data_IF_116237834025
#
_entry.id   IF_116237834025
#
_cell.length_a   1.000
_cell.length_b   1.000
_cell.length_c   1.000
_cell.angle_alpha   90.00
_cell.angle_beta   90.00
_cell.angle_gamma   90.00
#
_symmetry.space_group_name_H-M   'P 1'
#
loop_
_entity.id
_entity.type
_entity.pdbx_description
1 polymer ?
#
# COMPACT_ATOMS: atom_id res chain seq x y z
N UNK A 1 18.50 -24.00 43.23
CA UNK A 1 18.81 -22.78 42.81
C UNK A 1 19.37 -22.81 41.01
N UNK A 2 17.88 -22.25 40.32
CA UNK A 2 17.38 -22.84 39.08
C UNK A 2 18.43 -21.25 38.44
N UNK A 3 19.19 -21.11 37.79
CA UNK A 3 19.42 -20.08 36.84
C UNK A 3 18.68 -20.27 35.37
N UNK A 4 17.82 -19.50 35.38
CA UNK A 4 17.35 -18.72 34.28
C UNK A 4 18.14 -17.65 33.09
N UNK A 5 18.99 -18.26 32.23
CA UNK A 5 19.83 -17.51 31.06
C UNK A 5 18.52 -16.67 30.54
N UNK A 6 18.90 -15.18 30.46
CA UNK A 6 17.98 -14.66 30.24
C UNK A 6 18.57 -13.84 28.34
N UNK A 7 17.32 -14.04 27.29
CA UNK A 7 18.34 -13.82 25.82
C UNK A 7 17.80 -12.46 25.84
N UNK A 8 18.68 -11.47 25.89
CA UNK A 8 17.84 -10.32 25.45
C UNK A 8 18.38 -9.80 23.65
N UNK A 9 17.22 -9.70 23.81
CA UNK A 9 16.75 -9.41 21.92
C UNK A 9 17.12 -8.04 22.08
N UNK A 10 18.18 -7.77 21.18
CA UNK A 10 18.32 -6.17 21.32
C UNK A 10 17.06 -5.59 20.22
N UNK A 11 16.13 -4.55 20.60
CA UNK A 11 15.45 -3.84 19.85
C UNK A 11 16.16 -2.81 19.51
N UNK A 12 16.59 -2.83 18.34
CA UNK A 12 17.08 -1.46 17.55
C UNK A 12 15.51 -0.82 17.64
N UNK A 13 15.26 1.03 18.15
CA UNK A 13 14.58 1.46 17.55
C UNK A 13 14.61 1.81 16.37
N UNK A 14 13.32 1.16 15.53
CA UNK A 14 13.06 1.85 14.47
C UNK A 14 12.55 3.23 14.65
N UNK A 15 13.16 4.58 13.99
CA UNK A 15 12.63 5.94 14.25
C UNK A 15 11.78 5.86 12.58
N UNK A 16 10.68 6.58 12.98
CA UNK A 16 9.25 7.05 12.51
C UNK A 16 8.85 6.10 10.80
N UNK A 17 7.77 5.64 11.41
CA UNK A 17 6.54 4.84 10.58
C UNK A 17 6.05 5.90 10.45
N UNK A 18 6.07 7.91 10.17
CA UNK A 18 4.99 8.06 9.19
C UNK A 18 4.29 7.56 7.98
N UNK A 19 3.20 7.62 7.32
CA UNK A 19 3.15 7.44 6.32
C UNK A 19 3.89 8.33 5.49
N UNK A 20 4.56 7.68 5.02
CA UNK A 20 5.77 8.31 3.21
C UNK A 20 4.71 9.56 2.98
N UNK A 21 5.75 10.69 3.16
CA UNK A 21 5.43 11.72 2.83
C UNK A 21 4.98 12.45 1.36
N UNK A 22 5.34 11.76 0.60
CA UNK A 22 5.02 11.28 -0.86
C UNK A 22 3.18 11.27 -1.29
N UNK A 23 3.07 10.84 -0.43
CA UNK A 23 1.33 10.47 -0.48
C UNK A 23 0.98 11.66 -0.03
N UNK A 24 1.02 12.58 0.55
CA UNK A 24 0.75 13.56 0.97
C UNK A 24 0.41 14.82 -0.33
N UNK A 25 1.24 14.82 -1.53
CA UNK A 25 1.63 15.23 -2.60
C UNK A 25 0.54 15.14 -3.69
N UNK A 26 -0.20 14.15 -3.89
CA UNK A 26 -1.13 13.78 -4.07
C UNK A 26 -2.56 14.93 -4.29
N UNK A 27 -2.54 15.64 -3.21
CA UNK A 27 -3.41 16.03 -3.31
C UNK A 27 -3.63 17.71 -4.11
N UNK A 28 -2.91 17.55 -5.27
CA UNK A 28 -2.55 18.54 -5.95
C UNK A 28 -3.03 18.11 -7.58
N UNK A 29 -3.77 17.25 -7.79
CA UNK A 29 -4.16 17.01 -9.25
C UNK A 29 -5.16 17.92 -10.06
N UNK A 30 -4.64 18.57 -10.94
CA UNK A 30 -5.45 19.21 -11.84
C UNK A 30 -6.53 18.86 -12.48
N UNK A 31 -7.89 19.61 -11.64
CA UNK A 31 -9.22 19.43 -12.40
C UNK A 31 -9.60 19.93 -14.05
N UNK A 32 -9.56 18.75 -14.72
CA UNK A 32 -10.27 19.12 -15.84
C UNK A 32 -10.16 18.41 -17.24
N UNK A 33 -11.65 17.66 -17.38
CA UNK A 33 -11.90 17.61 -19.14
C UNK A 33 -13.82 17.65 -18.44
N UNK A 34 -14.20 18.13 -18.96
CA UNK A 34 -15.29 17.92 -19.75
C UNK A 34 -16.09 19.76 -19.69
N UNK A 35 -16.09 20.81 -21.20
CA UNK A 35 -16.76 21.08 -22.11
C UNK A 35 -18.07 21.47 -21.41
N UNK A 36 -18.11 23.16 -21.80
CA UNK A 36 -19.65 23.84 -22.24
C UNK A 36 -20.97 23.53 -22.10
N UNK A 37 -21.59 24.52 -21.81
CA UNK A 37 -22.95 25.59 -21.74
C UNK A 37 -22.52 26.32 -21.65
N UNK A 38 -23.49 28.02 -22.14
CA UNK A 38 -22.90 29.45 -21.99
C UNK A 38 -24.62 29.40 -21.56
N UNK A 39 -24.47 30.17 -20.25
CA UNK A 39 -25.49 31.57 -20.40
C UNK A 39 -25.00 32.61 -19.06
N UNK A 40 -24.09 34.07 -19.55
CA UNK A 40 -24.20 34.68 -18.88
C UNK A 40 -25.54 35.08 -17.62
N UNK A 41 -24.38 35.41 -16.25
CA UNK A 41 -24.88 36.80 -15.79
C UNK A 41 -24.14 36.91 -13.99
N UNK A 42 -23.32 38.01 -13.91
CA UNK A 42 -22.75 38.99 -13.00
C UNK A 42 -23.11 38.33 -11.57
N UNK A 43 -22.10 38.94 -10.62
CA UNK A 43 -21.76 39.48 -9.18
C UNK A 43 -21.80 38.39 -8.08
N UNK A 44 -20.61 38.82 -7.55
CA UNK A 44 -20.28 38.74 -6.09
C UNK A 44 -19.19 37.46 -5.41
N UNK A 45 -18.18 38.13 -5.00
CA UNK A 45 -16.96 37.26 -4.94
C UNK A 45 -17.14 37.16 -3.55
N UNK A 46 -17.85 35.64 -2.59
CA UNK A 46 -17.47 35.57 -1.21
C UNK A 46 -16.60 34.05 -1.74
N UNK A 47 -15.82 33.85 -0.46
CA UNK A 47 -14.92 32.72 -0.27
C UNK A 47 -15.85 31.34 -0.19
N UNK A 48 -16.16 30.63 -1.29
CA UNK A 48 -16.61 29.16 -0.86
C UNK A 48 -16.13 28.13 -0.27
N UNK A 49 -16.21 28.08 0.53
CA UNK A 49 -15.98 26.76 1.38
C UNK A 49 -16.31 25.55 0.54
N UNK A 50 -15.43 25.08 -0.05
CA UNK A 50 -15.69 23.76 -0.46
C UNK A 50 -15.62 22.86 0.45
N UNK A 51 -15.97 22.21 1.82
CA UNK A 51 -15.78 21.34 2.44
C UNK A 51 -16.07 20.15 1.64
N UNK A 52 -14.81 19.33 1.20
CA UNK A 52 -14.65 17.87 0.68
C UNK A 52 -15.98 17.07 1.79
N UNK A 53 -16.95 16.51 1.16
CA UNK A 53 -17.81 15.92 2.07
C UNK A 53 -16.61 14.58 1.58
N UNK A 54 -15.78 14.15 2.89
CA UNK A 54 -15.63 12.64 2.83
C UNK A 54 -16.89 11.74 2.71
N UNK A 55 -17.29 11.45 1.88
CA UNK A 55 -18.57 10.63 1.67
C UNK A 55 -17.85 9.46 1.82
N UNK A 56 -17.58 8.42 2.81
CA UNK A 56 -17.46 6.83 3.25
C UNK A 56 -17.99 6.47 1.64
N UNK A 57 -17.84 6.62 0.86
CA UNK A 57 -18.53 5.30 -0.29
C UNK A 57 -18.63 4.53 0.26
N UNK A 58 -20.32 3.90 0.56
CA UNK A 58 -20.55 2.44 0.85
C UNK A 58 -21.05 2.16 -0.37
N UNK A 59 -20.17 2.53 -1.31
CA UNK A 59 -19.80 1.21 -2.72
C UNK A 59 -19.20 0.14 -2.54
N UNK A 60 -19.67 -0.80 -3.82
CA UNK A 60 -18.69 -1.77 -4.05
C UNK A 60 -17.49 -1.06 -4.43
N UNK A 61 -16.66 -2.18 -3.53
CA UNK A 61 -15.31 -2.11 -4.37
C UNK A 61 -14.98 -1.72 -5.85
N UNK A 62 -14.14 -0.74 -6.50
CA UNK A 62 -13.55 -1.18 -7.71
C UNK A 62 -12.70 -2.26 -8.06
N UNK A 63 -12.83 -3.04 -9.15
CA UNK A 63 -11.71 -4.30 -9.48
C UNK A 63 -10.78 -3.84 -9.90
N UNK A 64 -9.67 -4.99 -9.28
CA UNK A 64 -8.09 -4.30 -9.48
C UNK A 64 -7.47 -6.25 -10.06
N UNK A 65 -7.17 -5.46 -11.76
CA UNK A 65 -6.41 -6.31 -12.20
C UNK A 65 -5.08 -6.48 -12.31
N UNK A 66 -4.40 -7.49 -11.97
CA UNK A 66 -3.05 -7.91 -11.59
C UNK A 66 -2.42 -8.53 -13.06
N UNK A 67 -1.01 -7.82 -13.34
CA UNK A 67 -0.27 -9.36 -14.15
C UNK A 67 -0.32 -10.16 -13.68
N UNK A 68 -0.34 -11.13 -14.65
CA UNK A 68 0.29 -12.88 -13.89
C UNK A 68 1.77 -12.85 -13.50
N UNK A 69 2.24 -11.92 -14.32
CA UNK A 69 3.88 -12.11 -14.00
C UNK A 69 4.64 -11.24 -12.73
N UNK A 70 3.46 -10.23 -11.75
CA UNK A 70 3.99 -9.29 -11.21
C UNK A 70 4.97 -10.22 -9.98
N UNK A 71 4.09 -11.18 -9.19
CA UNK A 71 4.40 -11.85 -8.14
C UNK A 71 5.97 -12.48 -8.83
N UNK A 72 5.98 -13.16 -9.64
CA UNK A 72 7.38 -13.85 -9.68
C UNK A 72 8.58 -12.90 -10.71
N UNK A 73 8.20 -12.07 -11.22
CA UNK A 73 9.19 -10.91 -11.45
C UNK A 73 9.41 -10.43 -10.33
N UNK A 74 8.85 -9.70 -9.12
CA UNK A 74 9.16 -8.89 -8.34
C UNK A 74 10.21 -9.91 -6.99
N UNK A 75 9.82 -11.15 -7.08
CA UNK A 75 10.38 -12.45 -6.50
C UNK A 75 12.02 -12.63 -7.27
N UNK A 76 12.05 -11.93 -8.63
CA UNK A 76 13.37 -12.24 -9.14
C UNK A 76 14.33 -10.96 -9.02
N UNK A 77 13.53 -10.18 -8.51
CA UNK A 77 14.21 -9.07 -8.51
C UNK A 77 14.47 -8.79 -7.09
N UNK A 78 13.88 -9.28 -6.13
CA UNK A 78 14.22 -9.28 -4.50
C UNK A 78 14.92 -10.51 -4.16
N UNK A 79 15.33 -11.37 -5.01
CA UNK A 79 16.32 -12.39 -4.75
C UNK A 79 17.06 -12.48 -4.01
N UNK A 80 18.11 -11.12 -4.51
CA UNK A 80 19.74 -11.27 -3.60
C UNK A 80 19.27 -10.83 -2.16
N UNK A 81 18.27 -10.18 -1.86
CA UNK A 81 17.80 -9.80 -0.61
C UNK A 81 17.23 -10.80 0.16
N UNK A 82 16.07 -11.48 -0.52
CA UNK A 82 15.93 -12.49 0.15
C UNK A 82 16.64 -13.75 0.38
N UNK A 83 17.94 -13.83 0.35
CA UNK A 83 18.93 -14.92 0.28
C UNK A 83 19.33 -14.66 1.51
N UNK A 84 19.55 -12.96 1.98
CA UNK A 84 20.57 -12.73 2.71
C UNK A 84 19.10 -12.53 3.93
N UNK A 85 18.05 -12.96 4.11
CA UNK A 85 17.16 -12.78 4.90
C UNK A 85 16.96 -10.92 5.19
N UNK A 86 17.10 -10.64 3.92
CA UNK A 86 16.64 -9.22 3.90
C UNK A 86 14.97 -8.66 3.03
N UNK A 87 14.06 -7.99 3.97
CA UNK A 87 12.69 -7.31 2.76
C UNK A 87 13.34 -6.46 1.71
N UNK A 88 12.14 -7.20 0.72
CA UNK A 88 12.39 -6.18 -0.77
C UNK A 88 10.81 -5.00 -0.42
N UNK A 89 10.65 -4.12 -0.58
CA UNK A 89 9.36 -3.08 -0.97
C UNK A 89 9.08 -2.34 -2.22
N UNK A 90 8.29 -3.39 -3.18
CA UNK A 90 8.06 -2.09 -4.23
C UNK A 90 6.35 -1.71 -4.23
N UNK A 91 6.13 -0.56 -5.01
CA UNK A 91 4.74 0.58 -5.25
C UNK A 91 4.23 -0.33 -6.54
N UNK A 92 2.57 -0.11 -6.29
CA UNK A 92 2.34 -0.95 -7.53
C UNK A 92 1.52 0.97 -8.22
N UNK A 93 1.54 0.72 -9.63
CA UNK A 93 1.17 1.55 -10.31
C UNK A 93 -0.28 1.29 -11.23
N UNK A 94 -1.43 1.66 -11.19
CA UNK A 94 -2.54 1.28 -12.54
C UNK A 94 -2.87 2.54 -13.04
N UNK A 95 -3.69 2.07 -14.09
CA UNK A 95 -4.80 2.70 -14.67
C UNK A 95 -6.02 2.51 -14.04
N UNK A 96 -7.12 3.41 -14.61
CA UNK A 96 -8.51 3.33 -14.51
C UNK A 96 -9.26 3.13 -15.43
N UNK A 97 -9.86 3.07 -16.48
CA UNK A 97 -10.51 2.13 -16.93
C UNK A 97 -12.30 1.58 -16.99
N UNK A 98 -13.06 2.20 -17.40
CA UNK A 98 -14.44 1.90 -16.96
C UNK A 98 -14.59 1.55 -15.32
N UNK A 99 -14.48 2.17 -14.45
CA UNK A 99 -14.42 2.01 -13.37
C UNK A 99 -13.67 0.87 -12.46
N UNK A 100 -12.60 0.10 -13.66
CA UNK A 100 -11.71 -0.64 -12.99
C UNK A 100 -10.31 -0.64 -13.16
N UNK A 101 -9.54 -0.98 -11.81
CA UNK A 101 -8.18 -0.58 -11.99
C UNK A 101 -7.21 -1.63 -12.55
N UNK A 102 -6.33 -1.49 -13.62
CA UNK A 102 -5.21 -2.15 -14.32
C UNK A 102 -3.99 -2.08 -13.68
N UNK A 103 -3.43 -3.05 -13.25
CA UNK A 103 -2.15 -2.30 -12.67
C UNK A 103 -1.36 -2.76 -13.51
N UNK A 104 -0.61 -2.13 -14.27
CA UNK A 104 0.27 -1.72 -15.11
C UNK A 104 2.10 -1.41 -14.83
N UNK A 105 2.35 -0.99 -13.49
CA UNK A 105 3.68 -0.82 -13.15
C UNK A 105 4.34 -1.18 -12.11
N UNK A 106 5.08 -1.87 -12.08
CA UNK A 106 5.65 -2.23 -10.33
C UNK A 106 7.04 -0.77 -10.69
N UNK A 107 7.43 -0.05 -9.10
CA UNK A 107 8.04 0.49 -8.58
C UNK A 107 8.93 0.11 -7.76
N UNK A 108 10.56 -0.19 -7.98
CA UNK A 108 11.20 -0.83 -6.77
C UNK A 108 11.93 0.42 -6.23
N UNK A 109 11.80 1.14 -4.92
CA UNK A 109 11.83 2.66 -4.96
C UNK A 109 13.69 2.08 -4.45
N UNK A 110 14.50 3.06 -4.49
CA UNK A 110 15.75 2.94 -3.32
C UNK A 110 14.95 2.80 -2.14
N UNK A 111 15.72 1.70 -0.89
CA UNK A 111 15.25 1.32 0.45
C UNK A 111 16.31 1.04 1.34
N UNK A 112 15.66 1.05 2.41
CA UNK A 112 16.48 0.54 3.82
C UNK A 112 15.75 -0.48 4.00
N UNK A 113 16.59 -1.62 4.51
CA UNK A 113 15.41 -3.02 5.13
C UNK A 113 16.12 -3.49 5.88
N UNK A 114 15.81 -4.46 6.55
CA UNK A 114 16.14 -5.40 7.56
C UNK A 114 15.06 -6.88 7.14
N UNK A 115 15.18 -8.17 7.83
CA UNK A 115 15.01 -9.22 7.86
C UNK A 115 13.03 -8.79 8.37
N UNK A 116 12.64 -7.78 8.83
CA UNK A 116 11.59 -7.43 9.73
C UNK A 116 10.64 -6.03 9.11
N UNK A 117 11.44 -5.34 7.88
CA UNK A 117 10.76 -4.06 7.59
C UNK A 117 11.39 -3.64 6.73
N UNK A 118 10.59 -2.70 5.56
CA UNK A 118 11.37 -2.47 4.51
C UNK A 118 10.85 -0.81 4.67
N UNK A 119 11.79 0.24 4.42
CA UNK A 119 11.04 1.26 4.07
C UNK A 119 11.94 2.27 2.97
N UNK A 120 11.04 2.36 2.14
CA UNK A 120 11.06 3.20 0.52
C UNK A 120 11.64 4.54 1.30
N UNK A 121 12.83 5.07 0.30
CA UNK A 121 13.36 6.46 0.34
C UNK A 121 12.74 7.00 -0.77
N UNK A 122 13.22 8.23 -1.17
CA UNK A 122 13.06 8.92 -1.99
C UNK A 122 11.82 9.02 -3.06
N UNK A 123 10.66 9.06 -2.30
CA UNK A 123 9.71 9.03 -2.68
C UNK A 123 9.56 10.41 -3.72
N UNK A 124 9.86 11.59 -3.79
CA UNK A 124 9.75 12.03 -4.54
C UNK A 124 10.10 11.76 -6.36
N UNK A 125 10.94 10.79 -6.42
CA UNK A 125 11.42 10.36 -7.69
C UNK A 125 10.05 8.95 -7.94
N UNK A 126 9.54 8.48 -6.77
CA UNK A 126 8.12 7.39 -7.24
C UNK A 126 7.34 8.30 -7.85
N UNK A 127 6.74 9.38 -7.05
CA UNK A 127 5.83 10.50 -7.44
C UNK A 127 6.15 10.98 -8.58
N UNK A 128 7.27 10.95 -9.78
CA UNK A 128 7.71 11.37 -10.79
C UNK A 128 7.17 10.40 -11.70
N UNK A 129 7.72 9.39 -11.21
CA UNK A 129 7.09 8.16 -12.26
C UNK A 129 5.97 8.16 -12.10
N UNK A 130 4.91 8.11 -11.09
CA UNK A 130 3.03 7.69 -10.84
C UNK A 130 2.77 9.21 -11.97
N UNK A 131 3.03 9.96 -11.20
CA UNK A 131 2.33 11.72 -11.85
C UNK A 131 2.94 11.61 -13.63
N UNK A 132 3.89 11.35 -14.07
CA UNK A 132 4.05 11.49 -15.43
C UNK A 132 3.85 10.41 -15.99
N UNK A 133 3.16 9.03 -15.64
CA UNK A 133 2.70 8.22 -16.26
C UNK A 133 1.05 8.01 -16.22
N UNK A 134 0.49 9.35 -15.53
CA UNK A 134 -0.64 9.38 -15.06
C UNK A 134 -1.59 7.93 -14.53
N UNK A 135 -0.42 7.31 -13.30
CA UNK A 135 -0.73 5.97 -12.25
C UNK A 135 -1.50 6.74 -11.74
N UNK A 136 -2.00 5.63 -10.37
CA UNK A 136 -2.86 5.94 -9.15
C UNK A 136 -1.80 4.85 -8.63
N UNK A 137 -1.24 5.23 -7.51
CA UNK A 137 -0.55 4.14 -6.48
C UNK A 137 -1.60 3.11 -6.03
N UNK A 138 -2.45 2.09 -6.26
CA UNK A 138 -2.93 1.11 -6.18
C UNK A 138 -2.91 -0.08 -5.33
N UNK A 139 -1.01 0.70 -4.78
CA UNK A 139 -0.73 -0.81 -3.22
C UNK A 139 0.51 -0.63 -3.42
N UNK A 140 0.81 -2.01 -3.11
CA UNK A 140 2.09 -2.58 -2.59
C UNK A 140 2.48 -3.78 -2.51
N UNK A 141 3.60 -4.17 -2.76
CA UNK A 141 4.04 -5.48 -2.51
C UNK A 141 5.70 -5.50 -1.88
N UNK A 142 5.47 -6.43 -0.88
CA UNK A 142 6.50 -6.55 -0.12
C UNK A 142 7.06 -8.29 0.02
N UNK A 143 8.76 -8.72 0.26
CA UNK A 143 8.70 -10.47 0.83
C UNK A 143 8.62 -10.17 2.14
N UNK A 144 8.23 -11.37 2.58
CA UNK A 144 8.80 -11.99 4.05
C UNK A 144 9.51 -12.77 4.00
N UNK A 145 10.96 -13.01 3.59
CA UNK A 145 12.05 -13.71 3.44
C UNK A 145 12.13 -15.29 4.22
N UNK A 146 11.74 -15.30 5.37
CA UNK A 146 11.69 -16.66 6.41
C UNK A 146 10.63 -16.54 7.30
N UNK A 147 9.95 -15.22 7.65
CA UNK A 147 8.44 -15.44 8.05
C UNK A 147 7.31 -15.60 6.83
N UNK A 148 6.30 -16.27 7.63
CA UNK A 148 4.84 -16.59 6.98
C UNK A 148 4.19 -15.27 6.41
N UNK A 149 3.09 -16.28 5.44
CA UNK A 149 2.25 -15.10 4.69
C UNK A 149 0.97 -14.22 5.74
N UNK A 150 1.90 -13.19 6.24
CA UNK A 150 0.54 -12.29 6.73
C UNK A 150 0.97 -10.46 7.14
N UNK A 151 -0.18 -9.91 7.68
CA UNK A 151 0.43 -8.65 7.54
C UNK A 151 0.51 -8.27 9.19
N UNK A 152 2.05 -7.70 9.06
CA UNK A 152 2.45 -7.33 10.14
C UNK A 152 1.89 -5.90 11.08
N UNK A 153 2.23 -5.63 12.32
CA UNK A 153 1.61 -4.12 12.68
C UNK A 153 2.20 -3.21 11.84
N UNK A 154 3.71 -3.10 11.41
CA UNK A 154 4.51 -2.34 10.47
C UNK A 154 3.46 -2.04 9.02
N UNK A 155 3.20 -3.12 8.74
CA UNK A 155 2.16 -3.66 7.34
C UNK A 155 0.60 -3.44 7.42
N UNK A 156 0.13 -3.36 8.19
CA UNK A 156 -1.19 -2.49 8.60
C UNK A 156 -1.12 -0.91 8.73
N UNK A 157 -0.27 -0.56 9.45
CA UNK A 157 -0.11 0.76 9.73
C UNK A 157 0.26 1.80 8.28
N UNK A 158 1.28 1.16 7.28
CA UNK A 158 1.49 1.22 5.95
C UNK A 158 0.42 1.12 4.74
N UNK A 159 -0.17 -0.38 4.89
CA UNK A 159 -1.73 -0.27 4.29
C UNK A 159 -2.66 0.68 4.98
N UNK A 160 -2.91 1.20 6.13
CA UNK A 160 -3.75 2.03 6.36
C UNK A 160 -3.86 3.79 5.49
N UNK A 161 -2.39 3.37 5.37
CA UNK A 161 -2.13 4.74 4.80
C UNK A 161 -2.45 5.09 3.06
N UNK A 162 -2.01 3.61 2.50
CA UNK A 162 -2.76 3.53 1.40
C UNK A 162 -4.27 3.22 1.35
N UNK A 163 -4.89 2.71 2.20
CA UNK A 163 -6.74 2.87 1.58
C UNK A 163 -7.29 3.73 2.23
N UNK A 164 -6.30 5.02 3.19
CA UNK A 164 -6.97 6.20 3.45
C UNK A 164 -7.16 7.04 2.38
N UNK A 165 -5.95 6.89 1.36
CA UNK A 165 -6.36 7.73 -0.06
C UNK A 165 -7.10 6.90 -0.87
N UNK A 166 -6.92 5.49 -1.40
CA UNK A 166 -7.10 5.00 -2.22
C UNK A 166 -8.18 3.64 -1.70
N UNK A 167 -9.42 3.84 -1.41
CA UNK A 167 -10.34 2.26 -0.98
C UNK A 167 -9.76 1.33 -1.53
N UNK A 168 -9.62 0.89 -2.98
CA UNK A 168 -9.34 0.07 -3.43
C UNK A 168 -7.47 -0.87 -2.80
N UNK A 169 -7.13 -0.17 -2.62
CA UNK A 169 -5.42 -0.21 -2.26
C UNK A 169 -5.18 -1.82 -1.57
N UNK A 170 -4.26 -2.37 -2.55
CA UNK A 170 -4.20 -3.89 -1.73
C UNK A 170 -2.26 -3.88 -1.03
N UNK A 171 -2.25 -4.47 -0.06
CA UNK A 171 -0.85 -4.90 0.51
C UNK A 171 -0.56 -6.55 -0.05
N UNK A 172 0.51 -6.43 -1.27
CA UNK A 172 1.10 -8.46 -1.78
C UNK A 172 2.09 -8.32 -0.92
N UNK A 173 2.16 -9.75 0.13
CA UNK A 173 2.99 -10.25 0.50
C UNK A 173 3.64 -11.53 -0.27
N UNK A 174 4.83 -11.14 -0.21
CA UNK A 174 5.89 -12.95 -1.07
C UNK A 174 6.21 -13.18 0.58
N UNK A 175 5.84 -14.57 0.24
CA UNK A 175 6.40 -15.47 1.42
C UNK A 175 7.07 -16.80 1.02
N UNK A 176 8.09 -16.62 0.09
CA UNK A 176 8.52 -17.99 -0.36
C UNK A 176 8.67 -18.96 0.43
N UNK A 177 9.07 -19.21 1.65
CA UNK A 177 10.04 -20.57 2.45
C UNK A 177 8.90 -20.59 3.10
N UNK A 178 7.13 -19.76 3.31
CA UNK A 178 5.93 -20.35 3.43
C UNK A 178 5.33 -21.68 2.72
N UNK A 179 5.48 -22.75 3.95
CA UNK A 179 5.05 -24.17 2.86
C UNK A 179 3.73 -23.96 2.48
N UNK A 180 2.67 -23.33 3.61
CA UNK A 180 1.29 -23.14 3.55
C UNK A 180 0.95 -22.49 2.26
N UNK A 181 1.50 -21.42 2.67
CA UNK A 181 0.69 -19.96 1.84
C UNK A 181 1.76 -19.30 1.10
N UNK A 182 2.40 -19.64 -0.21
CA UNK A 182 3.31 -18.66 -0.46
C UNK A 182 3.22 -16.75 -1.16
N UNK A 183 2.17 -16.70 -1.16
CA UNK A 183 1.66 -15.06 -1.03
C UNK A 183 0.04 -14.73 -0.80
N UNK A 184 -0.18 -13.46 -0.06
CA UNK A 184 -1.19 -12.96 0.15
C UNK A 184 -1.66 -11.40 -0.49
N UNK A 185 -2.55 -11.60 -0.64
CA UNK A 185 -3.33 -9.98 -1.69
C UNK A 185 -4.28 -9.73 -0.11
N UNK A 186 -3.63 -8.73 0.87
CA UNK A 186 -4.72 -8.08 1.32
C UNK A 186 -5.36 -6.76 1.22
N UNK A 187 -6.26 -6.74 2.65
CA UNK A 187 -7.26 -5.11 2.61
C UNK A 187 -7.25 -5.08 3.97
N UNK A 188 -6.74 -4.25 4.56
CA UNK A 188 -7.99 -3.72 6.02
C UNK A 188 -9.03 -3.94 5.69
N UNK A 189 -9.77 -4.32 7.09
CA UNK A 189 -11.41 -4.26 7.06
C UNK A 189 -11.86 -3.03 7.68
N UNK A 190 -13.09 -2.88 7.68
CA UNK A 190 -13.16 -1.55 8.21
C UNK A 190 -13.41 -1.23 9.64
N UNK A 191 -13.26 -2.50 10.07
CA UNK A 191 -12.86 -2.74 12.15
C UNK A 191 -11.41 -2.19 12.23
N UNK A 192 -10.43 -2.51 11.15
CA UNK A 192 -8.93 -2.09 11.04
C UNK A 192 -8.63 -0.88 11.35
N UNK A 193 -9.25 -0.52 9.95
CA UNK A 193 -9.21 0.70 9.38
C UNK A 193 -9.35 2.12 10.71
N UNK A 194 -10.40 1.68 11.29
CA UNK A 194 -10.86 2.35 12.62
C UNK A 194 -9.85 2.41 14.14
N UNK A 195 -9.00 1.42 14.11
CA UNK A 195 -8.38 0.80 14.89
C UNK A 195 -7.25 1.24 14.83
N UNK A 196 -6.79 1.16 13.81
CA UNK A 196 -5.39 2.20 13.33
C UNK A 196 -5.20 3.41 12.97
N UNK A 197 -6.30 4.33 12.72
CA UNK A 197 -7.08 5.65 12.34
C UNK A 197 -6.08 5.92 13.57
N UNK A 198 -6.83 6.04 15.14
CA UNK A 198 -6.31 6.21 16.25
C UNK A 198 -5.22 5.11 17.47
N UNK A 199 -4.76 4.68 16.45
CA UNK A 199 -3.24 4.24 17.18
C UNK A 199 -2.31 5.10 17.12
N UNK A 200 -1.94 5.25 18.42
CA UNK A 200 -0.19 6.36 18.46
C UNK A 200 0.50 5.65 18.71
N UNK A 201 0.80 4.45 18.36
CA UNK A 201 2.35 3.58 18.66
C UNK A 201 2.82 3.25 17.68
N UNK A 202 3.95 3.36 17.77
CA UNK A 202 5.42 3.33 16.91
C UNK A 202 6.09 1.68 17.21
N UNK A 203 6.30 1.48 15.47
CA UNK A 203 7.32 -0.03 15.44
C UNK A 203 6.15 -0.88 16.10
N UNK A 204 6.95 -1.95 16.07
CA UNK A 204 6.27 -3.41 16.22
C UNK A 204 5.38 -3.20 17.79
N UNK A 205 4.35 -3.46 17.79
CA UNK A 205 3.02 -3.53 18.67
C UNK A 205 1.78 -4.57 18.21
N UNK A 206 1.26 -4.84 19.13
CA UNK A 206 0.32 -5.60 19.44
C UNK A 206 -1.20 -4.26 18.87
N UNK A 207 -2.15 -4.88 18.20
CA UNK A 207 -4.01 -4.43 17.82
C UNK A 207 -4.84 -4.70 18.85
N UNK A 208 -5.76 -3.96 19.08
CA UNK A 208 -6.99 -4.73 19.68
C UNK A 208 -7.53 -5.26 18.80
N UNK A 209 -8.40 -6.09 18.78
CA UNK A 209 -9.85 -6.97 18.17
C UNK A 209 -10.52 -5.68 17.47
N UNK A 210 -11.13 -5.75 16.66
CA UNK A 210 -12.29 -5.01 16.02
C UNK A 210 -13.44 -5.42 17.53
N UNK A 211 -14.49 -4.26 17.61
CA UNK A 211 -15.53 -4.24 18.04
C UNK A 211 -16.69 -5.57 17.84
N UNK A 212 -17.09 -5.25 16.23
CA UNK A 212 -17.79 -6.46 15.50
C UNK A 212 -17.11 -7.75 15.61
N UNK A 213 -16.18 -8.10 15.94
CA UNK A 213 -15.51 -9.33 16.13
C UNK A 213 -14.58 -9.59 14.58
N UNK A 214 -14.92 -8.73 13.68
CA UNK A 214 -13.85 -8.99 12.69
C UNK A 214 -12.66 -8.98 12.69
N UNK A 215 -11.97 -9.63 11.28
CA UNK A 215 -10.16 -9.50 11.87
C UNK A 215 -9.65 -8.02 11.04
N UNK A 216 -8.67 -7.34 11.34
CA UNK A 216 -8.09 -6.46 11.40
C UNK A 216 -7.75 -5.87 9.91
N UNK A 217 -7.35 -7.45 9.21
CA UNK A 217 -7.29 -7.72 7.15
C UNK A 217 -8.02 -8.61 6.95
N UNK A 218 -8.42 -8.69 5.73
CA UNK A 218 -8.23 -10.09 4.97
C UNK A 218 -8.24 -9.88 3.89
N UNK A 219 -8.56 -11.11 2.99
CA UNK A 219 -8.01 -11.27 1.77
C UNK A 219 -8.94 -10.87 0.59
N UNK A 220 -8.26 -10.10 -0.12
CA UNK A 220 -9.34 -9.07 -1.11
C UNK A 220 -10.27 -9.55 -2.29
N UNK A 221 -10.96 -10.28 -2.41
CA UNK A 221 -11.89 -10.35 -3.07
C UNK A 221 -12.25 -9.60 -4.36
N UNK A 222 -11.64 -8.21 -4.55
CA UNK A 222 -11.95 -7.66 -5.85
C UNK A 222 -11.00 -7.93 -6.65
N UNK A 223 -10.14 -8.56 -6.61
CA UNK A 223 -8.47 -8.72 -7.40
C UNK A 223 -8.45 -9.70 -7.89
N UNK A 224 -8.33 -9.54 -9.24
CA UNK A 224 -8.24 -10.51 -10.59
C UNK A 224 -7.07 -10.94 -10.87
N UNK A 225 -6.71 -12.02 -11.34
CA UNK A 225 -4.58 -12.09 -12.26
C UNK A 225 -5.52 -12.13 -13.87
N UNK A 226 -4.60 -11.20 -14.20
CA UNK A 226 -4.74 -11.09 -15.53
C UNK A 226 -3.87 -10.75 -16.53
N UNK A 227 -3.57 -12.16 -17.34
CA UNK A 227 -2.62 -12.36 -18.15
C UNK A 227 -2.47 -11.96 -19.65
N UNK A 228 -3.16 -11.00 -19.96
CA UNK A 228 -3.65 -9.99 -21.42
C UNK A 228 -3.14 -8.51 -20.69
N UNK A 229 -2.81 -8.26 -19.27
CA UNK A 229 -1.67 -7.27 -18.58
C UNK A 229 -0.27 -7.11 -18.82
N UNK A 230 0.53 -6.32 -19.36
CA UNK A 230 1.38 -5.56 -19.89
C UNK A 230 2.30 -5.14 -18.25
N UNK A 231 3.30 -5.61 -17.57
CA UNK A 231 3.98 -5.21 -16.47
C UNK A 231 5.34 -4.67 -16.69
N UNK A 232 5.46 -3.08 -16.65
CA UNK A 232 6.55 -2.46 -16.42
C UNK A 232 6.80 -2.52 -15.35
N UNK A 233 8.50 -2.34 -14.96
CA UNK A 233 9.43 -2.13 -14.24
C UNK A 233 10.11 -1.45 -13.96
N UNK A 234 10.49 -0.24 -12.96
CA UNK A 234 10.92 0.68 -12.55
C UNK A 234 11.86 0.28 -11.25
N UNK A 235 13.00 0.05 -11.47
CA UNK A 235 13.82 -0.31 -10.26
C UNK A 235 14.93 1.07 -10.34
N UNK A 236 14.57 1.59 -9.06
CA UNK A 236 15.54 2.96 -8.56
C UNK A 236 16.30 2.67 -7.73
N UNK A 237 16.68 1.54 -6.99
CA UNK A 237 17.72 1.01 -6.31
C UNK A 237 19.38 1.40 -5.96
#
# INVERSE_FOLDING_TARGET
>A
MAGGVCFQTNVHTVSQTSPSSGISLIHNFPHEAEISSVSNTDSSSGPSNYSLNVQVAFGPLNDVHIPTRLMENFLEIASDNTKKDIETCGVLGAIIKDDTFYTTSLIIPKQESTSNSCQALQEEKMFAILHGQSLFPIGWIHTHPSQTCFMSSIDLHTQYSYQVMVPEAIAIVMAPTDTSRAYGIFRLSDGGKKILKDCPEKGFHLHKEPVDGSPLYGDCSNVYINSCLRLEIFDLR
#
